data_IF_871169537865
#
_entry.id   IF_871169537865
#
_cell.length_a   1.000
_cell.length_b   1.000
_cell.length_c   1.000
_cell.angle_alpha   90.00
_cell.angle_beta   90.00
_cell.angle_gamma   90.00
#
_symmetry.space_group_name_H-M   'P 1'
#
loop_
_entity.id
_entity.type
_entity.pdbx_description
1 polymer ?
#
# COMPACT_ATOMS: atom_id res chain seq x y z
N UNK A 1 0.59 67.16 32.65
CA UNK A 1 1.43 66.71 31.46
C UNK A 1 2.43 65.41 31.68
N UNK A 2 2.21 64.86 32.31
CA UNK A 2 2.90 63.48 32.79
C UNK A 2 2.25 62.35 32.26
N UNK A 3 1.22 62.22 32.52
CA UNK A 3 0.28 61.34 31.94
C UNK A 3 -0.09 61.19 30.78
N UNK A 4 0.04 61.73 29.70
CA UNK A 4 -0.57 62.07 28.66
C UNK A 4 1.04 61.76 27.90
N UNK A 5 1.86 61.67 28.47
CA UNK A 5 3.23 60.89 27.83
C UNK A 5 3.59 59.86 28.02
N UNK A 6 2.85 59.05 28.76
CA UNK A 6 2.73 57.91 29.68
C UNK A 6 1.86 57.06 28.65
N UNK A 7 0.83 57.53 28.64
CA UNK A 7 -0.23 56.77 27.34
C UNK A 7 0.34 56.73 26.00
N UNK A 8 1.13 57.79 26.01
CA UNK A 8 1.38 57.63 24.08
C UNK A 8 2.73 56.29 24.31
N UNK A 9 3.64 56.31 24.98
CA UNK A 9 4.62 55.36 25.39
C UNK A 9 3.55 53.95 25.03
N UNK A 10 2.48 53.86 25.83
CA UNK A 10 1.70 52.29 26.18
C UNK A 10 1.17 52.34 24.66
N UNK A 11 0.24 53.41 24.09
CA UNK A 11 -0.37 53.51 22.89
C UNK A 11 0.87 52.66 21.23
N UNK A 12 2.19 53.06 21.62
CA UNK A 12 3.87 52.95 20.74
C UNK A 12 4.03 51.05 20.96
N UNK A 13 4.20 51.16 22.19
CA UNK A 13 3.84 49.73 22.50
C UNK A 13 3.21 48.05 21.86
N UNK A 14 1.86 48.79 22.42
CA UNK A 14 1.27 47.71 22.02
C UNK A 14 0.50 48.18 20.67
N UNK A 15 0.83 49.57 19.91
CA UNK A 15 0.96 48.93 18.36
C UNK A 15 1.95 48.37 17.49
N UNK A 16 3.34 48.37 18.18
CA UNK A 16 4.59 47.68 18.09
C UNK A 16 4.25 46.38 17.94
N UNK A 17 4.15 45.80 18.93
CA UNK A 17 3.19 44.09 19.48
C UNK A 17 2.02 43.63 18.61
N UNK A 18 1.12 44.61 18.00
CA UNK A 18 0.15 44.36 17.04
C UNK A 18 0.84 44.08 15.95
N UNK A 19 1.80 45.06 15.70
CA UNK A 19 2.23 44.89 14.21
C UNK A 19 3.32 43.56 14.15
N UNK A 20 4.12 43.37 14.56
CA UNK A 20 5.08 41.77 15.17
C UNK A 20 4.05 40.87 15.42
N UNK A 21 3.17 40.61 15.79
CA UNK A 21 2.02 39.66 15.47
C UNK A 21 1.32 39.55 14.29
N UNK A 22 0.87 40.31 13.46
CA UNK A 22 0.58 40.36 12.33
C UNK A 22 1.54 39.91 11.33
N UNK A 23 2.63 40.16 11.32
CA UNK A 23 3.61 40.15 10.45
C UNK A 23 4.29 38.76 10.61
N UNK A 24 3.91 37.94 12.32
CA UNK A 24 4.64 36.77 12.10
C UNK A 24 3.43 36.00 12.28
N UNK A 25 2.04 36.42 11.77
CA UNK A 25 0.92 35.92 11.34
C UNK A 25 0.95 35.32 9.60
N UNK A 26 1.12 36.87 9.40
CA UNK A 26 1.73 36.74 7.83
C UNK A 26 2.61 35.82 7.35
N UNK A 27 3.82 35.78 7.69
CA UNK A 27 5.27 35.15 8.13
C UNK A 27 4.24 33.47 8.10
N UNK A 28 3.49 33.08 8.82
CA UNK A 28 2.85 31.55 8.96
C UNK A 28 2.16 31.09 7.87
N UNK A 29 0.81 32.08 7.35
CA UNK A 29 -0.06 32.16 6.50
C UNK A 29 1.37 32.04 5.12
N UNK A 30 1.82 32.70 4.67
CA UNK A 30 3.17 32.57 3.53
C UNK A 30 3.71 30.66 3.86
N UNK A 31 4.05 30.45 4.68
CA UNK A 31 4.50 28.72 4.81
C UNK A 31 3.88 27.91 4.73
N UNK A 32 2.27 28.49 4.83
CA UNK A 32 1.24 27.53 4.76
C UNK A 32 0.51 27.35 3.17
N UNK A 33 1.08 28.43 2.34
CA UNK A 33 0.62 28.00 0.83
C UNK A 33 1.88 27.30 0.32
N UNK A 34 2.48 26.13 0.46
CA UNK A 34 2.97 24.64 -0.36
C UNK A 34 1.54 23.81 -0.35
N UNK A 35 0.53 25.09 -2.00
CA UNK A 35 0.03 23.52 -2.30
C UNK A 35 0.42 22.11 -2.96
N UNK A 36 0.25 21.19 -2.33
CA UNK A 36 0.82 19.78 -3.36
C UNK A 36 -0.11 20.02 -4.71
N UNK A 37 0.70 20.53 -5.60
CA UNK A 37 0.14 20.19 -6.64
C UNK A 37 -0.22 18.94 -6.95
N UNK A 38 -1.54 18.42 -7.25
CA UNK A 38 -1.73 16.42 -7.94
C UNK A 38 -1.07 16.35 -9.00
N UNK A 39 0.08 15.78 -9.06
CA UNK A 39 0.98 15.25 -9.21
C UNK A 39 0.66 13.74 -9.21
N UNK A 40 -0.21 13.38 -10.12
CA UNK A 40 -0.30 12.23 -10.49
C UNK A 40 1.51 12.08 -10.87
N UNK A 41 2.04 11.40 -10.32
CA UNK A 41 3.13 10.42 -10.19
C UNK A 41 3.23 8.98 -9.59
N UNK A 42 2.73 8.31 -10.44
CA UNK A 42 3.10 7.15 -10.27
C UNK A 42 4.48 6.97 -9.56
N UNK A 43 4.91 6.24 -8.51
CA UNK A 43 6.47 6.28 -8.42
C UNK A 43 7.22 5.57 -9.35
N UNK A 44 7.65 6.86 -10.01
CA UNK A 44 8.81 6.53 -10.52
C UNK A 44 10.07 5.93 -9.48
N UNK A 45 10.23 4.73 -9.56
CA UNK A 45 11.27 4.16 -8.86
C UNK A 45 12.43 4.60 -8.90
N UNK A 46 12.46 5.50 -8.51
CA UNK A 46 14.10 6.59 -8.86
C UNK A 46 15.57 5.01 -8.31
N UNK A 47 15.48 4.40 -9.35
CA UNK A 47 16.66 3.42 -9.09
C UNK A 47 18.12 4.32 -9.13
N UNK A 48 18.44 4.16 -7.45
CA UNK A 48 19.65 4.77 -7.27
C UNK A 48 20.81 4.19 -8.20
N UNK A 49 21.46 4.80 -8.82
CA UNK A 49 22.63 4.44 -9.55
C UNK A 49 23.15 3.81 -8.94
N UNK A 50 23.50 2.24 -8.55
CA UNK A 50 24.62 1.51 -8.00
C UNK A 50 25.63 1.65 -8.12
N UNK A 51 26.11 1.61 -7.35
CA UNK A 51 28.18 1.12 -7.38
C UNK A 51 28.36 0.07 -8.22
N UNK A 52 28.92 0.02 -9.28
CA UNK A 52 29.48 -1.05 -9.74
C UNK A 52 29.35 -2.27 -9.06
N UNK A 53 28.79 -3.53 -9.35
CA UNK A 53 28.44 -4.51 -9.06
C UNK A 53 27.24 -5.13 -8.48
N UNK A 54 26.03 -4.37 -8.40
CA UNK A 54 24.63 -4.19 -7.90
C UNK A 54 24.31 -5.01 -8.70
N UNK A 55 24.68 -6.55 -9.44
CA UNK A 55 23.27 -7.59 -10.04
C UNK A 55 22.15 -7.45 -9.51
N UNK A 56 21.10 -7.32 -10.58
CA UNK A 56 19.24 -7.14 -10.09
C UNK A 56 18.89 -8.31 -9.08
N UNK A 57 18.63 -8.14 -7.70
CA UNK A 57 18.38 -9.13 -6.62
C UNK A 57 16.94 -9.33 -7.18
N UNK A 58 16.92 -10.82 -7.79
CA UNK A 58 16.13 -11.81 -8.06
C UNK A 58 15.26 -12.55 -6.70
N UNK A 59 13.65 -12.15 -6.90
CA UNK A 59 13.43 -13.21 -5.80
C UNK A 59 12.62 -14.03 -6.54
N UNK A 60 12.39 -15.01 -6.80
CA UNK A 60 11.77 -16.55 -6.95
C UNK A 60 10.21 -15.73 -6.47
N UNK A 61 9.27 -15.65 -7.32
CA UNK A 61 8.15 -15.48 -6.62
C UNK A 61 7.64 -17.11 -6.58
N UNK A 62 7.59 -17.41 -5.16
CA UNK A 62 6.95 -18.75 -4.91
C UNK A 62 6.12 -18.67 -3.83
N UNK A 63 4.86 -17.60 -3.36
CA UNK A 63 4.28 -17.53 -2.61
C UNK A 63 2.76 -18.67 -3.24
N UNK A 64 2.70 -19.17 -2.25
CA UNK A 64 1.33 -20.26 -2.60
C UNK A 64 -0.06 -19.63 -3.03
N UNK A 65 -0.98 -20.10 -3.29
CA UNK A 65 -2.36 -20.03 -3.13
C UNK A 65 -3.03 -19.55 -2.52
N UNK A 66 -2.80 -20.50 -1.19
CA UNK A 66 -3.12 -20.47 -0.02
C UNK A 66 -2.55 -19.77 0.93
N UNK A 67 -1.09 -19.25 0.67
CA UNK A 67 -0.94 -17.89 1.74
C UNK A 67 -1.19 -16.62 1.08
N UNK A 68 -1.01 -16.72 -0.48
CA UNK A 68 -2.44 -15.73 -0.94
C UNK A 68 -3.16 -15.45 -0.30
N UNK A 69 -4.55 -16.47 0.07
CA UNK A 69 -5.81 -16.18 0.86
C UNK A 69 -5.46 -15.87 1.76
N UNK A 70 -4.73 -16.44 2.44
CA UNK A 70 -4.76 -16.38 4.26
C UNK A 70 -3.96 -14.93 4.33
N UNK A 71 -2.61 -14.34 3.57
CA UNK A 71 -2.40 -12.70 3.57
C UNK A 71 -3.85 -11.71 3.40
N UNK A 72 -4.42 -12.05 2.50
CA UNK A 72 -5.66 -11.61 1.77
C UNK A 72 -6.89 -11.35 2.71
N UNK A 73 -7.04 -12.37 3.43
CA UNK A 73 -8.06 -12.27 4.12
C UNK A 73 -7.79 -11.81 5.81
N UNK A 74 -6.48 -11.97 6.05
CA UNK A 74 -6.09 -11.32 7.10
C UNK A 74 -5.87 -9.51 6.86
N UNK A 75 -5.50 -8.92 5.73
CA UNK A 75 -5.53 -7.93 5.42
C UNK A 75 -6.85 -7.53 5.83
N UNK A 76 -8.20 -7.47 4.82
CA UNK A 76 -9.33 -7.62 5.06
C UNK A 76 -9.81 -6.96 6.36
N UNK A 77 -9.61 -8.29 7.07
CA UNK A 77 -10.22 -8.60 8.30
C UNK A 77 -9.72 -7.67 9.11
N UNK A 78 -8.16 -7.30 9.17
CA UNK A 78 -7.53 -6.22 9.93
C UNK A 78 -7.87 -4.38 9.79
N UNK A 79 -8.08 -4.91 8.37
CA UNK A 79 -8.63 -3.37 7.58
C UNK A 79 -10.02 -3.26 8.35
N UNK A 80 -10.98 -4.22 8.75
CA UNK A 80 -12.50 -3.78 9.26
C UNK A 80 -12.24 -3.78 10.88
N UNK A 81 -11.19 -4.52 11.23
CA UNK A 81 -10.65 -3.80 12.57
C UNK A 81 -10.33 -2.77 13.18
N UNK A 82 -9.47 -1.96 11.89
CA UNK A 82 -9.21 -1.05 12.59
C UNK A 82 -7.63 -0.63 12.83
N UNK A 83 -7.15 -1.87 12.69
CA UNK A 83 -5.68 -2.38 12.62
C UNK A 83 -4.91 -2.49 11.37
N UNK A 84 -5.21 -1.62 10.17
CA UNK A 84 -4.40 -1.94 8.61
C UNK A 84 -3.28 -2.76 8.95
N UNK A 85 -3.14 -3.90 8.03
CA UNK A 85 -1.54 -4.39 7.84
C UNK A 85 -1.90 -5.17 6.66
N UNK A 86 -1.06 -4.96 5.42
CA UNK A 86 -1.24 -5.31 4.16
C UNK A 86 -0.79 -6.48 3.89
N UNK A 87 -1.50 -7.06 3.08
CA UNK A 87 -1.20 -8.36 2.71
C UNK A 87 0.08 -8.46 2.08
N UNK A 88 0.65 -7.63 1.69
CA UNK A 88 2.41 -7.48 1.19
C UNK A 88 3.60 -7.68 2.42
N UNK A 89 3.03 -7.02 3.35
CA UNK A 89 3.31 -6.77 4.51
C UNK A 89 4.05 -8.12 5.25
N UNK A 90 2.20 -8.91 5.27
CA UNK A 90 2.38 -10.31 6.11
C UNK A 90 3.46 -11.39 4.87
N UNK A 91 3.22 -11.14 4.02
CA UNK A 91 3.80 -11.68 3.08
C UNK A 91 5.41 -12.06 3.54
N UNK A 92 5.75 -10.83 3.58
CA UNK A 92 6.80 -10.37 3.44
C UNK A 92 7.62 -11.02 4.94
N UNK A 93 6.66 -10.65 5.62
CA UNK A 93 7.22 -10.87 7.04
C UNK A 93 7.23 -12.75 7.12
N UNK A 94 6.59 -13.24 6.48
CA UNK A 94 6.62 -14.52 6.70
C UNK A 94 8.02 -15.57 5.74
N UNK A 95 8.02 -14.50 4.70
CA UNK A 95 9.14 -14.71 3.88
C UNK A 95 10.13 -14.61 4.60
N UNK A 96 10.65 -13.18 5.20
CA UNK A 96 11.75 -13.33 5.77
C UNK A 96 12.09 -14.31 7.09
N UNK A 97 10.92 -15.08 7.37
CA UNK A 97 10.97 -15.83 8.82
C UNK A 97 10.97 -17.09 8.77
N UNK A 98 10.58 -17.29 7.18
CA UNK A 98 10.55 -18.92 6.40
C UNK A 98 12.05 -18.89 5.59
N UNK A 99 12.48 -17.93 4.91
CA UNK A 99 13.68 -17.69 3.96
C UNK A 99 12.87 -18.11 2.57
N UNK A 100 11.61 -17.56 2.12
CA UNK A 100 11.02 -17.75 1.07
C UNK A 100 9.93 -18.81 0.77
N UNK A 101 9.60 -19.40 2.17
CA UNK A 101 9.40 -20.90 1.84
C UNK A 101 7.94 -20.71 2.50
N UNK A 102 6.65 -21.19 1.34
CA UNK A 102 5.29 -20.86 1.90
C UNK A 102 4.97 -22.15 2.44
N UNK A 103 4.28 -22.30 3.05
CA UNK A 103 3.55 -23.77 3.74
C UNK A 103 3.09 -23.82 5.23
N UNK A 104 2.87 -24.35 5.53
CA UNK A 104 1.80 -24.68 6.94
C UNK A 104 2.51 -23.40 8.29
N UNK A 105 3.90 -23.66 8.16
CA UNK A 105 4.56 -23.14 8.97
C UNK A 105 4.44 -21.30 8.69
N UNK A 106 4.65 -20.99 7.31
CA UNK A 106 4.55 -19.06 6.91
C UNK A 106 2.91 -19.03 6.60
N UNK A 107 2.06 -19.61 6.80
CA UNK A 107 0.78 -19.47 7.01
C UNK A 107 1.04 -18.68 9.13
N UNK A 108 0.83 -20.18 9.46
CA UNK A 108 0.67 -19.45 10.92
C UNK A 108 1.85 -18.37 11.41
N UNK A 109 2.76 -18.33 11.04
CA UNK A 109 3.70 -16.59 11.31
C UNK A 109 2.85 -15.81 10.82
N UNK A 110 2.01 -15.61 9.51
CA UNK A 110 1.04 -14.36 9.27
C UNK A 110 0.09 -14.62 10.17
N UNK A 111 -0.87 -15.32 10.81
CA UNK A 111 -1.64 -14.96 11.38
C UNK A 111 -1.18 -14.60 13.09
N UNK A 112 -0.24 -15.51 13.19
CA UNK A 112 0.38 -15.01 14.44
C UNK A 112 0.89 -13.44 14.89
N UNK A 113 1.61 -12.67 13.73
CA UNK A 113 1.70 -11.60 13.36
C UNK A 113 0.68 -10.69 13.10
N UNK A 114 -0.55 -11.16 12.63
CA UNK A 114 -1.60 -10.40 12.67
C UNK A 114 -2.35 -9.92 14.06
N UNK A 115 -2.64 -11.52 15.34
CA UNK A 115 -3.03 -11.30 16.11
C UNK A 115 -2.08 -10.30 17.05
N UNK A 116 -0.43 -10.27 17.29
CA UNK A 116 0.22 -9.43 17.99
C UNK A 116 -0.20 -7.59 17.41
N UNK A 117 -0.32 -7.64 16.25
CA UNK A 117 -0.53 -6.35 15.54
C UNK A 117 -1.71 -5.30 16.14
N UNK A 118 -3.21 -6.78 16.29
CA UNK A 118 -4.52 -6.27 16.70
C UNK A 118 -4.57 -6.28 18.07
N UNK A 119 -3.70 -6.62 18.66
CA UNK A 119 -3.86 -7.11 20.68
C UNK A 119 -3.16 -5.64 20.82
N UNK A 120 -2.36 -4.80 19.53
CA UNK A 120 -1.20 -3.91 20.07
C UNK A 120 -0.31 -4.35 21.18
N UNK A 121 0.55 -5.38 21.20
CA UNK A 121 1.58 -5.79 22.00
C UNK A 121 2.75 -5.43 21.41
N UNK A 122 2.98 -5.25 19.76
CA UNK A 122 4.16 -5.03 19.03
C UNK A 122 3.87 -4.13 17.77
N UNK A 123 4.44 -3.09 17.82
CA UNK A 123 4.05 -2.74 16.00
C UNK A 123 5.39 -3.30 14.78
N UNK A 124 4.59 -2.88 13.79
CA UNK A 124 5.10 -3.95 12.95
C UNK A 124 6.68 -3.25 12.49
N UNK A 125 7.19 -2.26 12.75
CA UNK A 125 8.36 -2.08 12.66
C UNK A 125 9.50 -3.00 13.94
N UNK A 126 9.03 -2.95 15.24
CA UNK A 126 9.39 -3.56 16.39
C UNK A 126 9.86 -4.75 15.92
N UNK A 127 8.39 -5.56 14.98
CA UNK A 127 8.35 -6.89 14.97
C UNK A 127 9.64 -7.41 13.79
N UNK A 128 9.88 -6.16 12.69
CA UNK A 128 10.25 -6.33 11.36
C UNK A 128 12.21 -6.05 11.82
N UNK A 129 12.41 -5.25 12.65
CA UNK A 129 13.51 -4.49 12.84
C UNK A 129 14.60 -5.47 12.91
N UNK A 130 14.55 -6.88 13.24
CA UNK A 130 15.69 -7.84 13.33
C UNK A 130 15.67 -8.86 12.22
N UNK A 131 14.88 -8.61 11.29
CA UNK A 131 14.64 -9.14 10.05
C UNK A 131 15.60 -8.51 8.67
N UNK A 132 16.67 -8.90 8.34
CA UNK A 132 17.30 -8.02 7.59
C UNK A 132 17.04 -8.59 6.13
N UNK A 133 15.99 -9.09 5.76
CA UNK A 133 15.39 -9.67 4.65
C UNK A 133 13.72 -9.40 4.38
N UNK A 134 13.43 -8.63 5.17
CA UNK A 134 12.16 -8.42 5.08
C UNK A 134 11.80 -7.24 4.50
N UNK A 135 12.64 -5.93 4.59
CA UNK A 135 12.39 -5.30 3.41
C UNK A 135 13.04 -5.55 1.81
N UNK A 136 13.57 -6.55 1.85
CA UNK A 136 14.05 -6.82 0.46
C UNK A 136 12.86 -8.03 -0.15
N UNK A 137 12.39 -8.58 0.84
CA UNK A 137 11.00 -9.61 0.60
C UNK A 137 9.74 -8.46 0.16
N UNK A 138 9.83 -7.31 1.02
CA UNK A 138 8.39 -6.15 0.85
C UNK A 138 8.66 -5.68 -0.50
N UNK A 139 9.55 -5.21 -0.51
CA UNK A 139 10.02 -4.59 -1.91
C UNK A 139 9.34 -5.58 -3.26
N UNK A 140 10.25 -6.69 -3.41
CA UNK A 140 9.39 -7.74 -4.25
C UNK A 140 7.95 -8.04 -4.41
N UNK A 141 7.61 -7.93 -3.25
CA UNK A 141 6.26 -8.45 -3.33
C UNK A 141 5.31 -6.95 -3.16
N UNK A 142 5.38 -6.08 -2.67
CA UNK A 142 5.25 -5.00 -3.38
C UNK A 142 5.25 -4.47 -5.01
N UNK A 143 6.12 -4.98 -5.56
CA UNK A 143 6.64 -4.80 -7.05
C UNK A 143 5.00 -5.68 -7.94
N UNK A 144 5.31 -6.51 -7.38
CA UNK A 144 4.28 -7.84 -7.71
C UNK A 144 2.52 -7.97 -7.54
N UNK A 145 2.39 -7.25 -5.74
CA UNK A 145 0.92 -7.31 -6.07
C UNK A 145 0.66 -5.83 -4.92
N UNK A 146 1.53 -4.99 -4.68
CA UNK A 146 0.84 -3.42 -4.56
C UNK A 146 -0.16 -2.87 -5.17
N UNK A 147 -0.73 -2.58 -4.45
CA UNK A 147 -2.01 -1.93 -4.93
C UNK A 147 -3.28 -2.78 -5.78
N UNK A 148 -2.99 -4.04 -5.33
CA UNK A 148 -3.90 -5.25 -5.94
C UNK A 148 -5.54 -5.21 -4.67
N UNK A 149 -4.94 -4.78 -3.22
CA UNK A 149 -5.85 -5.14 -2.24
C UNK A 149 -5.93 -3.25 -1.88
N UNK A 150 -7.48 -2.90 -1.33
CA UNK A 150 -7.29 -1.54 -1.27
C UNK A 150 -8.80 -1.28 -1.28
N UNK A 151 -9.16 0.04 -0.77
CA UNK A 151 -10.45 0.61 -1.07
C UNK A 151 -10.96 0.91 -2.57
N UNK A 152 -12.04 0.71 -2.76
CA UNK A 152 -12.17 1.29 -4.33
C UNK A 152 -13.90 1.08 -4.32
N UNK A 153 -14.59 2.11 -5.30
CA UNK A 153 -15.95 1.90 -5.01
C UNK A 153 -16.95 1.12 -6.44
N UNK A 154 -17.74 0.38 -5.66
CA UNK A 154 -18.54 -0.33 -6.55
C UNK A 154 -20.12 0.35 -7.00
N UNK A 155 -20.95 -0.39 -7.64
CA UNK A 155 -22.10 0.41 -7.71
C UNK A 155 -22.69 -0.82 -7.41
N UNK A 156 -24.10 -0.50 -6.57
CA UNK A 156 -25.33 -1.53 -6.24
C UNK A 156 -26.03 -1.07 -6.01
N UNK A 157 -27.59 -1.71 -6.09
CA UNK A 157 -28.59 -1.57 -6.03
C UNK A 157 -28.93 -1.53 -4.30
N UNK A 158 -29.42 -0.20 -4.02
CA UNK A 158 -29.97 0.23 -2.45
C UNK A 158 -31.50 -0.58 -2.79
N UNK A 159 -31.62 -0.66 -1.14
CA UNK A 159 -33.07 -1.52 -0.85
C UNK A 159 -34.65 -1.08 -1.47
N UNK A 160 -34.30 0.30 -1.88
CA UNK A 160 -35.19 0.75 -2.94
C UNK A 160 -34.71 0.54 -4.17
N UNK A 161 -34.03 -0.07 -4.84
CA UNK A 161 -33.98 -0.77 -6.22
C UNK A 161 -33.30 0.38 -7.07
N UNK A 162 -32.62 1.61 -6.43
CA UNK A 162 -31.90 2.63 -7.18
C UNK A 162 -30.26 2.02 -7.02
N UNK A 163 -29.62 2.41 -8.08
CA UNK A 163 -28.20 2.44 -8.12
C UNK A 163 -27.73 3.46 -6.97
N UNK A 164 -26.79 2.98 -6.27
CA UNK A 164 -25.85 3.73 -5.14
C UNK A 164 -24.10 3.47 -5.53
N UNK A 165 -23.44 4.52 -5.33
CA UNK A 165 -21.90 4.37 -5.32
C UNK A 165 -21.86 3.32 -3.34
N UNK A 166 -21.17 2.08 -3.16
CA UNK A 166 -20.80 1.79 -2.18
C UNK A 166 -19.18 1.92 -2.03
N UNK A 167 -18.47 2.03 -0.92
CA UNK A 167 -17.06 2.15 -0.92
C UNK A 167 -16.50 0.72 -0.40
N UNK A 168 -15.84 0.19 -0.47
CA UNK A 168 -15.66 -1.29 -0.14
C UNK A 168 -14.13 -1.40 -0.27
N UNK A 169 -13.72 -2.37 0.99
CA UNK A 169 -12.03 -2.62 0.89
C UNK A 169 -12.07 -4.16 0.45
N UNK A 170 -11.36 -4.14 0.00
CA UNK A 170 -10.47 -5.93 -0.64
C UNK A 170 -9.95 -6.17 -2.51
N UNK A 171 -10.35 -6.89 -3.38
CA UNK A 171 -9.08 -7.02 -3.83
C UNK A 171 -9.79 -5.88 -5.48
N UNK A 172 -8.98 -5.19 -5.58
CA UNK A 172 -9.12 -4.30 -6.83
C UNK A 172 -9.54 -4.93 -8.09
N UNK A 173 -10.02 -6.11 -8.52
CA UNK A 173 -9.66 -6.87 -9.84
C UNK A 173 -11.04 -7.24 -10.55
N UNK A 174 -11.25 -6.79 -11.63
CA UNK A 174 -12.64 -7.28 -12.53
C UNK A 174 -12.06 -8.66 -12.99
N UNK A 175 -12.72 -9.65 -13.24
CA UNK A 175 -13.06 -10.28 -14.74
C UNK A 175 -12.72 -10.19 -15.85
N UNK A 176 -11.69 -10.11 -16.42
CA UNK A 176 -11.76 -9.71 -18.20
C UNK A 176 -12.99 -10.09 -18.59
N UNK A 177 -13.73 -11.49 -18.38
CA UNK A 177 -14.76 -11.99 -19.00
C UNK A 177 -16.05 -11.66 -18.48
N UNK A 178 -17.07 -11.30 -19.18
CA UNK A 178 -18.36 -10.91 -18.75
C UNK A 178 -19.09 -11.53 -17.99
N UNK A 179 -19.79 -11.27 -17.09
CA UNK A 179 -20.70 -12.43 -16.43
C UNK A 179 -21.73 -12.99 -17.17
N UNK A 180 -21.91 -14.58 -17.15
CA UNK A 180 -22.65 -14.98 -17.27
C UNK A 180 -21.99 -16.23 -19.34
N UNK A 181 -21.09 -15.71 -19.35
CA UNK A 181 -20.34 -16.39 -20.44
C UNK A 181 -18.97 -17.30 -19.54
N UNK A 182 -19.56 -18.80 -20.25
CA UNK A 182 -18.51 -19.76 -19.78
C UNK A 182 -16.71 -20.05 -20.26
N UNK A 183 -16.18 -19.84 -19.72
CA UNK A 183 -14.79 -20.16 -20.00
C UNK A 183 -14.19 -21.26 -19.55
N UNK A 184 -12.85 -21.71 -20.32
CA UNK A 184 -11.63 -23.08 -19.73
C UNK A 184 -10.48 -22.18 -19.48
N UNK A 185 -10.06 -22.29 -17.98
CA UNK A 185 -8.57 -21.69 -17.43
C UNK A 185 -7.43 -22.96 -18.37
N UNK A 186 -6.60 -22.53 -18.28
CA UNK A 186 -5.98 -23.32 -19.20
C UNK A 186 -4.12 -22.51 -17.75
N UNK A 187 -3.84 -23.35 -16.85
CA UNK A 187 -2.66 -23.21 -16.09
C UNK A 187 -1.72 -23.44 -16.69
N UNK A 188 -1.33 -23.21 -17.83
CA UNK A 188 0.04 -22.65 -19.23
C UNK A 188 0.99 -21.51 -18.85
N UNK A 189 1.29 -20.82 -17.94
CA UNK A 189 2.25 -19.99 -17.15
C UNK A 189 3.69 -20.91 -17.13
N UNK A 190 4.63 -20.12 -17.25
CA UNK A 190 6.08 -21.27 -18.01
C UNK A 190 6.06 -21.84 -18.88
N UNK A 191 4.95 -22.50 -19.12
CA UNK A 191 5.06 -23.88 -20.34
C UNK A 191 6.19 -23.36 -21.46
N UNK A 192 6.43 -24.05 -21.86
CA UNK A 192 7.37 -24.07 -23.15
C UNK A 192 6.54 -23.96 -24.40
N UNK A 193 6.63 -22.76 -24.98
CA UNK A 193 6.34 -22.67 -26.52
C UNK A 193 7.51 -22.71 -27.45
N UNK A 194 6.67 -23.02 -28.71
CA UNK A 194 7.97 -22.59 -29.94
C UNK A 194 6.88 -22.17 -31.00
N UNK A 195 7.95 -21.29 -31.44
CA UNK A 195 7.46 -20.10 -33.10
C UNK A 195 8.64 -19.95 -33.58
N UNK A 196 9.61 -21.04 -33.92
CA UNK A 196 10.82 -20.94 -34.65
C UNK A 196 12.07 -20.90 -33.41
N UNK A 197 11.58 -20.32 -31.85
CA UNK A 197 12.33 -20.35 -30.78
C UNK A 197 11.83 -21.19 -29.59
N UNK A 198 12.47 -21.52 -28.50
CA UNK A 198 11.71 -21.67 -27.41
C UNK A 198 11.78 -20.63 -26.50
N UNK A 199 10.79 -20.35 -25.86
CA UNK A 199 10.13 -19.13 -24.93
C UNK A 199 9.34 -19.90 -24.01
N UNK A 200 9.44 -19.49 -22.66
CA UNK A 200 7.98 -19.17 -21.82
C UNK A 200 7.05 -18.79 -22.15
N UNK A 201 5.77 -18.96 -21.72
CA UNK A 201 4.33 -18.23 -21.49
C UNK A 201 4.11 -17.59 -20.91
N UNK A 202 4.20 -16.41 -21.14
CA UNK A 202 4.22 -15.55 -19.79
C UNK A 202 2.73 -14.74 -20.07
N UNK A 203 1.63 -15.81 -20.40
CA UNK A 203 0.39 -14.98 -20.07
C UNK A 203 -0.60 -16.49 -19.34
N UNK A 204 -1.86 -16.07 -18.89
CA UNK A 204 -2.87 -17.24 -18.28
C UNK A 204 -3.40 -17.07 -19.87
N UNK A 205 -4.01 -18.37 -20.08
CA UNK A 205 -4.57 -18.70 -21.53
C UNK A 205 -6.36 -18.78 -21.25
N UNK A 206 -7.19 -18.15 -20.98
CA UNK A 206 -8.87 -18.68 -21.12
C UNK A 206 -9.26 -18.70 -22.09
N UNK A 207 -9.73 -19.63 -22.65
CA UNK A 207 -10.42 -20.22 -23.68
C UNK A 207 -11.98 -20.06 -23.90
N UNK A 208 -12.95 -19.11 -24.19
CA UNK A 208 -14.47 -18.79 -24.23
C UNK A 208 -14.88 -19.20 -25.55
N UNK A 209 -16.04 -19.64 -25.93
CA UNK A 209 -17.03 -19.28 -27.27
C UNK A 209 -17.29 -17.86 -27.27
N UNK A 210 -17.41 -17.29 -28.22
CA UNK A 210 -17.56 -16.14 -28.91
C UNK A 210 -18.90 -15.84 -29.14
#
# INVERSE_FOLDING_TARGET
KAMDQSRKKLIRKVGLAVLLCISFFFLLCLSAQKEPSPASSSPVIEVAAGTQGDYIKWVDFTVTYEALCTAYDLDVEQYAAGHPVRWTELLAYAAAKTGGKFDQKSLSVMRKLSEELSEGSATLDELTKELPYYPYYLEAYEAVLGGMVGEYEIEQMDDAGRKAWKKVYGLKAFSPIAKGFGYSDYDDFGSSRSYGYKRPHLGHDMMGQV
#
